data_IF_748162298830
#
_entry.id   IF_748162298830
#
_cell.length_a   1.000
_cell.length_b   1.000
_cell.length_c   1.000
_cell.angle_alpha   90.00
_cell.angle_beta   90.00
_cell.angle_gamma   90.00
#
_symmetry.space_group_name_H-M   'P 1'
#
loop_
_entity.id
_entity.type
_entity.pdbx_description
1 polymer ?
#
# COMPACT_ATOMS: atom_id res chain seq x y z
N UNK A 1 26.54 -6.72 -9.20
CA UNK A 1 25.61 -6.81 -10.37
C UNK A 1 25.50 -8.43 -11.07
N UNK A 2 24.25 -8.88 -10.69
CA UNK A 2 24.34 -10.22 -11.09
C UNK A 2 24.09 -11.00 -10.56
N UNK A 3 23.60 -11.09 -9.35
CA UNK A 3 23.34 -12.27 -8.64
C UNK A 3 21.63 -12.24 -9.04
N UNK A 4 21.43 -13.65 -9.21
CA UNK A 4 20.21 -14.09 -9.61
C UNK A 4 19.43 -14.38 -8.32
N UNK A 5 18.49 -13.37 -8.14
CA UNK A 5 17.82 -13.69 -7.11
C UNK A 5 16.36 -14.88 -7.50
N UNK A 6 16.47 -15.75 -6.25
CA UNK A 6 16.29 -17.35 -5.99
C UNK A 6 15.28 -16.89 -5.06
N UNK A 7 13.64 -17.33 -5.33
CA UNK A 7 12.30 -17.04 -4.80
C UNK A 7 12.55 -18.15 -3.84
N UNK A 8 13.16 -18.32 -2.46
CA UNK A 8 12.84 -19.68 -2.08
C UNK A 8 11.92 -19.78 -1.27
N UNK A 9 11.70 -21.25 -0.78
CA UNK A 9 10.19 -21.20 0.37
C UNK A 9 10.37 -20.27 1.55
N UNK A 10 11.60 -20.12 2.23
CA UNK A 10 11.45 -19.09 3.23
C UNK A 10 11.33 -17.74 2.74
N UNK A 11 11.53 -17.16 1.79
CA UNK A 11 10.99 -15.81 1.11
C UNK A 11 9.90 -16.36 1.13
N UNK A 12 8.74 -16.88 0.45
CA UNK A 12 7.63 -16.87 0.10
C UNK A 12 7.27 -17.37 1.67
N UNK A 13 7.83 -17.34 2.54
CA UNK A 13 6.72 -17.83 3.78
C UNK A 13 7.08 -16.51 4.92
N UNK A 14 8.17 -15.96 4.52
CA UNK A 14 8.18 -14.51 4.99
C UNK A 14 7.08 -13.50 4.41
N UNK A 15 7.20 -13.52 3.30
CA UNK A 15 6.36 -12.31 2.59
C UNK A 15 4.91 -12.83 2.56
N UNK A 16 4.15 -14.07 2.37
CA UNK A 16 2.63 -14.34 3.02
C UNK A 16 2.50 -14.16 4.78
N UNK A 17 3.81 -14.23 5.75
CA UNK A 17 3.39 -13.60 7.02
C UNK A 17 3.08 -12.50 7.26
N UNK A 18 3.67 -11.82 6.17
CA UNK A 18 4.04 -10.05 5.92
C UNK A 18 2.35 -9.90 5.53
N UNK A 19 2.12 -10.30 4.58
CA UNK A 19 0.94 -10.60 4.09
C UNK A 19 0.00 -10.38 5.29
N UNK A 20 -0.25 -11.52 6.07
CA UNK A 20 -1.05 -11.91 7.12
C UNK A 20 -1.30 -10.56 8.18
N UNK A 21 -0.01 -10.23 9.07
CA UNK A 21 0.19 -9.37 9.65
C UNK A 21 -0.30 -8.16 8.99
N UNK A 22 0.06 -7.36 7.88
CA UNK A 22 -0.53 -6.50 7.13
C UNK A 22 -2.20 -6.46 7.25
N UNK A 23 -2.93 -7.54 6.87
CA UNK A 23 -4.39 -7.72 6.56
C UNK A 23 -5.28 -8.00 8.01
N UNK A 24 -4.56 -7.99 9.29
CA UNK A 24 -4.99 -8.46 10.30
C UNK A 24 -4.83 -7.33 10.99
N UNK A 25 -5.86 -6.94 11.99
CA UNK A 25 -6.29 -6.57 13.47
C UNK A 25 -4.83 -6.41 13.68
N UNK A 26 -4.30 -5.41 14.59
CA UNK A 26 -5.01 -4.20 14.75
C UNK A 26 -4.30 -3.17 13.31
N UNK A 27 -4.05 -4.06 12.79
CA UNK A 27 -3.51 -2.28 11.26
C UNK A 27 -4.55 -2.45 10.77
N UNK A 28 -5.39 -3.29 10.44
CA UNK A 28 -6.54 -2.38 9.12
C UNK A 28 -7.60 -2.46 10.36
N UNK A 29 -8.30 -1.21 10.14
CA UNK A 29 -9.51 -0.56 10.47
C UNK A 29 -11.14 -0.60 9.49
N UNK A 30 -11.98 -0.97 10.02
CA UNK A 30 -13.07 -0.51 8.92
C UNK A 30 -13.49 0.68 8.87
N UNK A 31 -13.86 0.88 7.20
CA UNK A 31 -14.35 2.21 7.05
C UNK A 31 -15.37 2.56 7.85
N UNK A 32 -15.24 3.98 8.49
CA UNK A 32 -16.03 5.09 9.28
C UNK A 32 -16.82 5.79 8.41
N UNK A 33 -18.01 5.53 8.01
CA UNK A 33 -18.85 6.70 7.23
C UNK A 33 -19.53 7.46 7.86
N UNK A 34 -19.97 7.65 8.68
CA UNK A 34 -20.66 8.05 9.91
C UNK A 34 -20.54 9.98 9.57
N UNK A 35 -21.32 10.59 9.81
CA UNK A 35 -21.37 12.01 9.62
C UNK A 35 -20.22 12.81 10.85
N UNK A 36 -19.67 12.23 11.55
CA UNK A 36 -19.00 12.34 13.20
C UNK A 36 -17.54 11.45 12.60
N UNK A 37 -17.52 10.84 11.82
CA UNK A 37 -16.24 9.97 10.99
C UNK A 37 -15.66 11.09 11.11
N UNK A 38 -13.95 10.70 11.02
CA UNK A 38 -12.69 11.73 10.63
C UNK A 38 -12.59 11.53 9.18
N UNK A 39 -11.46 12.15 8.30
CA UNK A 39 -11.04 12.43 7.23
C UNK A 39 -10.71 11.00 6.61
N UNK A 40 -10.69 10.84 5.66
CA UNK A 40 -9.92 10.00 5.10
C UNK A 40 -8.52 10.56 4.45
N UNK A 41 -7.23 10.14 4.93
CA UNK A 41 -6.05 10.26 4.60
C UNK A 41 -5.33 9.38 2.81
N UNK A 42 -5.19 9.77 1.94
CA UNK A 42 -4.23 8.96 0.90
C UNK A 42 -3.47 9.30 1.01
N UNK A 43 -2.43 8.68 1.39
CA UNK A 43 -0.86 8.79 0.95
C UNK A 43 -0.67 7.97 -0.24
N UNK A 44 0.00 8.24 -1.31
CA UNK A 44 0.59 7.81 -2.74
C UNK A 44 1.78 7.83 -2.77
N UNK A 45 2.87 6.78 -3.12
CA UNK A 45 4.06 6.88 -3.28
C UNK A 45 4.30 5.92 -4.24
N UNK A 46 5.05 6.72 -5.71
CA UNK A 46 4.85 5.89 -7.42
C UNK A 46 6.79 5.92 -7.90
N UNK A 47 7.09 4.39 -7.89
CA UNK A 47 8.26 4.14 -8.56
C UNK A 47 8.12 4.50 -10.01
N UNK A 48 9.48 3.70 -10.12
CA UNK A 48 9.13 3.81 -12.04
C UNK A 48 8.46 2.25 -12.58
N UNK A 49 8.37 1.51 -11.87
CA UNK A 49 7.55 0.21 -11.81
C UNK A 49 6.18 0.40 -11.18
N UNK A 50 5.93 0.58 -10.59
CA UNK A 50 4.30 0.47 -9.79
C UNK A 50 4.07 1.75 -8.56
N UNK A 51 2.78 2.04 -8.29
CA UNK A 51 2.67 2.91 -8.06
C UNK A 51 1.49 1.99 -6.81
N UNK A 52 2.35 3.01 -5.49
CA UNK A 52 1.82 2.18 -4.02
C UNK A 52 0.70 3.41 -3.79
N UNK A 53 -0.25 2.90 -2.59
CA UNK A 53 -1.13 3.92 -2.19
C UNK A 53 -1.45 2.98 -0.81
N UNK A 54 -1.79 3.59 0.37
CA UNK A 54 -2.02 4.13 1.55
C UNK A 54 -3.65 4.77 2.20
N UNK A 55 -5.05 4.17 2.60
CA UNK A 55 -5.42 4.64 2.24
C UNK A 55 -5.69 4.90 3.99
N UNK A 56 -6.19 5.76 4.89
CA UNK A 56 -6.46 5.38 6.50
C UNK A 56 -7.25 6.60 6.62
N UNK A 57 -7.19 6.58 8.08
CA UNK A 57 -8.85 7.19 8.24
C UNK A 57 -8.10 8.02 9.53
N UNK A 58 -9.15 9.11 10.03
CA UNK A 58 -8.75 9.74 11.41
C UNK A 58 -9.57 9.45 12.18
N UNK A 59 -9.31 8.53 13.26
CA UNK A 59 -9.86 7.71 14.34
C UNK A 59 -9.79 9.27 16.21
N UNK A 60 -10.32 8.79 16.74
CA UNK A 60 -10.41 9.19 18.09
C UNK A 60 -8.61 8.87 18.68
N UNK A 61 -8.75 7.52 18.43
CA UNK A 61 -7.68 6.90 18.77
C UNK A 61 -6.20 7.80 18.01
N UNK A 62 -6.07 8.07 17.23
CA UNK A 62 -5.64 8.46 16.16
C UNK A 62 -5.74 8.02 14.31
N UNK A 63 -4.47 8.33 13.73
CA UNK A 63 -4.94 8.16 12.13
C UNK A 63 -4.74 5.84 12.08
N UNK A 64 -5.75 5.56 11.73
CA UNK A 64 -5.92 3.84 11.66
C UNK A 64 -5.78 3.91 9.73
N UNK A 65 -5.11 2.93 9.26
CA UNK A 65 -5.43 1.68 8.15
C UNK A 65 -6.14 1.52 7.50
N UNK A 66 -6.82 1.44 6.74
CA UNK A 66 -7.77 0.84 6.19
C UNK A 66 -7.57 0.07 4.95
N UNK A 67 -6.62 0.06 4.05
CA UNK A 67 -6.90 -0.39 3.45
C UNK A 67 -4.67 -0.12 2.33
N UNK A 68 -4.33 -1.03 2.09
CA UNK A 68 -2.79 -0.74 1.13
C UNK A 68 -3.53 -1.65 -0.25
N UNK A 69 -3.19 -0.42 -0.82
CA UNK A 69 -3.51 -0.75 -2.56
C UNK A 69 -1.52 -0.77 -3.28
N UNK A 70 -1.72 -1.22 -4.55
CA UNK A 70 -0.23 -0.97 -5.15
C UNK A 70 -0.85 -1.83 -6.32
N UNK A 71 -0.30 -0.67 -7.78
CA UNK A 71 -0.76 -1.28 -8.85
C UNK A 71 0.17 -1.35 -9.82
N UNK A 72 0.73 -2.05 -10.94
CA UNK A 72 1.94 -1.98 -11.68
C UNK A 72 2.00 -1.09 -12.78
N UNK A 73 3.17 0.03 -12.96
CA UNK A 73 2.80 0.59 -14.18
C UNK A 73 2.84 0.20 -15.38
N UNK A 74 2.00 0.38 -16.66
CA UNK A 74 1.99 -0.16 -17.87
C UNK A 74 2.91 0.53 -18.81
N UNK A 75 3.29 -0.01 -19.83
CA UNK A 75 4.38 0.39 -20.62
C UNK A 75 4.57 2.12 -21.17
N UNK A 76 3.02 2.30 -21.42
CA UNK A 76 2.84 3.70 -21.43
C UNK A 76 3.21 4.97 -20.45
N UNK A 77 2.22 4.49 -18.69
CA UNK A 77 2.79 4.95 -17.52
C UNK A 77 3.88 4.82 -17.02
N UNK A 78 4.85 3.81 -17.29
CA UNK A 78 6.03 4.08 -17.07
C UNK A 78 7.23 5.03 -17.37
N UNK A 79 6.64 5.81 -18.69
CA UNK A 79 7.08 6.77 -19.36
C UNK A 79 6.79 8.32 -19.04
N UNK A 80 5.54 8.23 -17.94
CA UNK A 80 5.21 9.58 -17.39
C UNK A 80 6.18 9.96 -16.35
N UNK A 81 6.60 11.31 -16.35
CA UNK A 81 7.86 11.91 -15.02
C UNK A 81 7.00 11.71 -13.77
N UNK A 82 7.06 11.58 -13.30
CA UNK A 82 7.56 11.27 -11.67
C UNK A 82 6.12 11.87 -11.10
N UNK A 83 6.18 12.99 -10.77
CA UNK A 83 4.74 13.64 -10.89
C UNK A 83 3.48 13.16 -11.22
N UNK A 84 3.45 12.59 -12.63
CA UNK A 84 2.49 12.02 -12.87
C UNK A 84 2.18 10.93 -13.30
N UNK A 85 2.99 10.13 -12.70
CA UNK A 85 2.80 9.12 -12.35
C UNK A 85 2.64 8.94 -10.64
N UNK A 86 2.39 9.35 -9.68
CA UNK A 86 2.09 10.12 -8.39
C UNK A 86 0.07 10.52 -8.53
N UNK A 87 0.37 11.38 -9.29
CA UNK A 87 -1.06 11.69 -9.30
C UNK A 87 -1.85 10.79 -10.29
#
# INVERSE_FOLDING_TARGET
>A
KDKIFVWSAECHAAFNTLKDKLSSPPILAFLDFSPSAGPFILDTDASNLAIGAVLSQKSANGEVVIVYACRRLDKRERRYCATRREM
#
